data_IF_923939004917
#
_entry.id   IF_923939004917
#
_cell.length_a   1.000
_cell.length_b   1.000
_cell.length_c   1.000
_cell.angle_alpha   90.00
_cell.angle_beta   90.00
_cell.angle_gamma   90.00
#
_symmetry.space_group_name_H-M   'P 1'
#
loop_
_entity.id
_entity.type
_entity.pdbx_description
1 polymer ?
#
# COMPACT_ATOMS: atom_id res chain seq x y z
N UNK A 1 5.61 -1.56 -43.10
CA UNK A 1 6.26 -0.50 -42.19
C UNK A 1 5.72 -1.11 -40.49
N UNK A 2 4.62 -1.03 -40.18
CA UNK A 2 3.64 -0.94 -39.19
C UNK A 2 3.60 -2.69 -38.64
N UNK A 3 3.85 -3.98 -39.34
CA UNK A 3 4.11 -4.96 -39.17
C UNK A 3 5.62 -4.95 -37.85
N UNK A 4 6.76 -4.71 -38.66
CA UNK A 4 7.78 -4.65 -38.17
C UNK A 4 7.87 -3.42 -36.94
N UNK A 5 7.49 -2.44 -36.73
CA UNK A 5 7.06 -1.74 -35.87
C UNK A 5 5.92 -3.02 -34.49
N UNK A 6 5.45 -3.25 -34.41
CA UNK A 6 4.66 -4.09 -33.92
C UNK A 6 5.15 -5.07 -33.35
N UNK A 7 5.99 -5.82 -34.35
CA UNK A 7 6.68 -6.88 -33.76
C UNK A 7 8.40 -6.35 -33.00
N UNK A 8 8.73 -5.43 -32.93
CA UNK A 8 9.85 -4.27 -32.56
C UNK A 8 9.17 -4.74 -31.26
N UNK A 9 7.76 -3.71 -31.07
CA UNK A 9 7.09 -3.55 -29.19
C UNK A 9 6.83 -4.55 -29.17
N UNK A 10 6.58 -5.98 -29.37
CA UNK A 10 6.06 -7.15 -29.13
C UNK A 10 7.10 -7.57 -28.38
N UNK A 11 8.27 -7.75 -29.63
CA UNK A 11 9.98 -8.09 -28.90
C UNK A 11 10.11 -7.38 -27.42
N UNK A 12 9.88 -6.12 -27.37
CA UNK A 12 10.54 -5.11 -26.28
C UNK A 12 9.90 -5.78 -25.48
N UNK A 13 8.19 -5.57 -25.49
CA UNK A 13 7.74 -6.32 -24.16
C UNK A 13 7.96 -7.90 -23.67
N UNK A 14 8.02 -8.21 -24.58
CA UNK A 14 8.40 -10.21 -24.24
C UNK A 14 10.02 -9.55 -23.53
N UNK A 15 11.29 -8.72 -23.97
CA UNK A 15 12.48 -8.66 -23.86
C UNK A 15 12.14 -8.61 -22.13
N UNK A 16 11.72 -7.12 -22.01
CA UNK A 16 11.25 -6.56 -20.41
C UNK A 16 10.52 -7.71 -19.95
N UNK A 17 9.65 -8.37 -20.54
CA UNK A 17 8.81 -9.53 -19.85
C UNK A 17 9.75 -10.70 -19.16
N UNK A 18 11.03 -10.92 -20.01
CA UNK A 18 11.96 -12.15 -20.06
C UNK A 18 13.10 -11.78 -19.29
N UNK A 19 13.48 -10.70 -18.99
CA UNK A 19 14.19 -9.62 -17.85
C UNK A 19 13.95 -9.35 -16.59
N UNK A 20 12.86 -8.95 -16.09
CA UNK A 20 12.13 -8.82 -15.13
C UNK A 20 12.36 -10.57 -15.08
N UNK A 21 13.74 -10.08 -13.89
CA UNK A 21 14.10 -11.61 -13.11
C UNK A 21 13.24 -12.27 -12.82
N UNK A 22 12.68 -13.32 -13.28
CA UNK A 22 11.22 -14.25 -12.14
C UNK A 22 11.22 -14.32 -10.73
N UNK A 23 12.77 -13.92 -10.06
CA UNK A 23 13.15 -13.94 -8.57
C UNK A 23 12.34 -12.35 -8.06
N UNK A 24 12.48 -11.88 -8.73
CA UNK A 24 12.30 -10.20 -8.24
C UNK A 24 10.67 -9.90 -7.28
N UNK A 25 9.42 -10.27 -7.89
CA UNK A 25 8.22 -10.36 -7.37
C UNK A 25 8.46 -11.60 -5.86
N UNK A 26 8.97 -12.23 -5.74
CA UNK A 26 9.08 -13.30 -4.81
C UNK A 26 10.04 -12.90 -3.87
N UNK A 27 11.48 -12.67 -4.21
CA UNK A 27 12.18 -11.64 -2.85
C UNK A 27 11.52 -10.15 -2.55
N UNK A 28 10.82 -9.63 -3.29
CA UNK A 28 10.01 -8.61 -2.71
C UNK A 28 9.29 -8.61 -1.35
N UNK A 29 8.47 -9.92 -1.71
CA UNK A 29 7.48 -10.96 -0.90
C UNK A 29 8.10 -10.57 0.36
N UNK A 30 9.55 -11.60 0.43
CA UNK A 30 10.16 -12.02 1.66
C UNK A 30 10.74 -10.93 2.53
N UNK A 31 11.11 -9.40 1.46
CA UNK A 31 11.09 -8.58 1.87
C UNK A 31 10.27 -7.67 2.76
N UNK A 32 9.07 -7.81 2.19
CA UNK A 32 7.93 -7.06 2.88
C UNK A 32 7.23 -7.75 4.43
N UNK A 33 7.69 -9.20 3.94
CA UNK A 33 7.04 -9.81 5.40
C UNK A 33 8.39 -9.46 6.51
N UNK A 34 9.65 -9.71 5.92
CA UNK A 34 10.83 -8.98 6.59
C UNK A 34 10.55 -7.68 7.72
N UNK A 35 10.36 -6.73 6.54
CA UNK A 35 9.91 -5.55 6.98
C UNK A 35 8.71 -5.12 7.85
N UNK A 36 7.82 -6.08 7.58
CA UNK A 36 6.68 -6.03 8.75
C UNK A 36 6.86 -6.29 10.11
N UNK A 37 7.87 -7.17 10.29
CA UNK A 37 8.63 -7.48 11.08
C UNK A 37 8.72 -6.76 11.92
N UNK A 38 9.91 -6.18 10.96
CA UNK A 38 10.28 -5.00 11.78
C UNK A 38 10.00 -3.36 12.34
N UNK A 39 8.94 -3.31 11.53
CA UNK A 39 8.28 -2.12 11.95
C UNK A 39 7.29 -2.55 13.08
N UNK A 40 6.55 -3.80 13.06
CA UNK A 40 6.28 -4.45 14.15
C UNK A 40 6.64 -4.08 15.79
N UNK A 41 8.12 -4.49 15.63
CA UNK A 41 9.45 -4.47 17.01
C UNK A 41 9.35 -2.60 16.94
N UNK A 42 9.95 -2.22 16.01
CA UNK A 42 10.33 -0.56 16.29
C UNK A 42 9.35 0.00 16.59
N UNK A 43 8.10 -0.42 16.26
CA UNK A 43 6.77 0.34 16.83
C UNK A 43 6.80 -0.45 18.56
N UNK A 44 6.86 -0.86 18.55
CA UNK A 44 6.57 -2.10 20.00
C UNK A 44 7.80 -1.72 20.97
N UNK A 45 9.01 -1.04 20.44
CA UNK A 45 10.00 -0.50 21.16
C UNK A 45 9.89 1.25 21.24
N UNK A 46 9.47 1.77 20.36
CA UNK A 46 9.24 3.06 20.73
C UNK A 46 8.15 3.60 21.42
N UNK A 47 7.05 2.68 21.09
CA UNK A 47 5.83 3.33 22.29
C UNK A 47 6.23 2.64 23.62
N UNK A 48 7.43 1.61 24.02
CA UNK A 48 7.75 1.18 25.68
C UNK A 48 8.52 2.31 26.07
N UNK A 49 9.05 2.83 25.07
CA UNK A 49 9.72 3.97 25.49
C UNK A 49 9.07 5.57 25.95
N UNK A 50 8.73 5.78 24.77
CA UNK A 50 7.69 6.95 24.45
C UNK A 50 6.40 7.64 24.83
N UNK A 51 5.70 6.32 24.86
CA UNK A 51 3.99 6.31 25.28
C UNK A 51 3.88 5.79 27.26
N UNK A 52 3.78 6.18 28.20
CA UNK A 52 3.77 5.94 29.22
C UNK A 52 2.52 4.58 29.21
N UNK A 53 1.56 5.05 28.94
CA UNK A 53 0.43 4.31 28.97
C UNK A 53 0.52 2.93 28.08
N UNK A 54 1.20 2.80 27.14
CA UNK A 54 1.69 1.37 26.31
C UNK A 54 1.78 0.03 27.56
N UNK A 55 2.64 0.58 28.37
CA UNK A 55 2.97 -0.41 29.39
C UNK A 55 1.40 -1.03 30.09
N UNK A 56 0.69 -0.16 30.34
CA UNK A 56 -0.95 -0.81 31.14
C UNK A 56 -1.30 -1.01 30.20
N UNK A 57 -1.54 -1.36 28.64
CA UNK A 57 -2.11 -1.93 27.70
C UNK A 57 -2.90 -3.00 28.38
N UNK A 58 -3.36 -3.82 27.92
CA UNK A 58 -4.00 -5.23 28.00
C UNK A 58 -2.97 -6.33 27.09
N UNK A 59 -2.82 -7.35 27.15
CA UNK A 59 -1.82 -8.41 26.04
C UNK A 59 -2.33 -8.41 24.26
N UNK A 60 -3.54 -8.11 24.49
CA UNK A 60 -4.32 -8.02 22.98
C UNK A 60 -4.04 -6.33 22.59
N UNK A 61 -4.42 -5.40 23.14
CA UNK A 61 -4.20 -4.02 23.21
C UNK A 61 -2.99 -3.86 22.37
N UNK A 62 -1.92 -4.39 23.33
CA UNK A 62 -0.49 -4.22 22.88
C UNK A 62 -0.32 -4.99 21.40
N UNK A 63 -1.03 -5.73 21.19
CA UNK A 63 -0.75 -6.49 19.57
C UNK A 63 -1.58 -6.02 18.52
N UNK A 64 -2.53 -4.73 19.01
CA UNK A 64 -3.30 -3.81 17.98
C UNK A 64 -2.31 -2.92 17.75
N UNK A 65 -2.38 -2.28 18.96
CA UNK A 65 -1.69 -1.37 18.84
C UNK A 65 0.30 -1.43 17.80
N UNK A 66 0.62 -2.30 18.12
CA UNK A 66 1.78 -3.13 17.40
C UNK A 66 1.81 -3.12 16.01
N UNK A 67 0.60 -3.45 15.42
CA UNK A 67 -0.06 -3.99 14.26
C UNK A 67 -0.66 -2.89 13.77
N UNK A 68 -1.72 -1.66 14.59
CA UNK A 68 -1.57 -0.44 13.53
C UNK A 68 0.07 0.51 13.41
N UNK A 69 0.80 0.41 13.80
CA UNK A 69 1.86 1.19 13.66
C UNK A 69 3.02 0.09 12.54
N UNK A 70 2.67 -1.01 12.47
CA UNK A 70 3.04 -2.02 11.07
C UNK A 70 2.35 -1.01 10.14
N UNK A 71 0.83 -1.23 9.84
CA UNK A 71 0.22 -1.04 8.58
C UNK A 71 0.47 0.53 8.51
N UNK A 72 0.68 1.00 9.67
CA UNK A 72 0.62 3.00 8.97
C UNK A 72 2.29 3.15 8.50
N UNK A 73 3.17 2.10 8.78
CA UNK A 73 4.54 2.15 8.44
C UNK A 73 4.34 1.75 6.58
N UNK A 74 3.53 0.64 6.42
CA UNK A 74 3.15 0.25 5.20
C UNK A 74 2.69 1.45 4.46
N UNK A 75 1.63 1.44 4.81
CA UNK A 75 0.56 2.52 3.91
C UNK A 75 1.39 4.22 3.84
N UNK A 76 2.55 4.75 4.44
CA UNK A 76 3.32 5.70 3.95
C UNK A 76 4.10 5.01 2.66
N UNK A 77 4.95 4.01 3.54
CA UNK A 77 5.67 3.90 2.12
C UNK A 77 5.08 3.50 1.11
N UNK A 78 3.65 2.54 0.81
CA UNK A 78 3.10 2.38 -0.46
C UNK A 78 2.56 3.51 -1.28
N UNK A 79 2.04 4.66 -0.51
CA UNK A 79 1.46 6.33 -0.44
C UNK A 79 2.33 6.81 -1.74
N UNK A 80 3.98 7.22 -0.78
CA UNK A 80 4.64 7.55 -1.41
C UNK A 80 4.93 7.10 -2.63
N UNK A 81 5.40 6.04 -2.78
CA UNK A 81 5.71 4.98 -3.77
C UNK A 81 5.26 5.62 -4.79
N UNK A 82 3.76 5.58 -4.46
CA UNK A 82 2.43 5.40 -5.82
C UNK A 82 2.52 6.84 -6.35
N UNK A 83 2.73 7.82 -5.68
CA UNK A 83 2.65 9.43 -5.90
C UNK A 83 3.76 9.59 -6.72
N UNK A 84 4.94 8.72 -6.28
CA UNK A 84 6.42 9.20 -6.67
C UNK A 84 6.05 8.19 -8.52
N UNK A 85 5.61 7.14 -8.13
CA UNK A 85 5.57 6.43 -9.81
C UNK A 85 4.49 6.63 -10.58
N UNK A 86 3.42 7.32 -10.02
CA UNK A 86 1.99 7.99 -10.73
C UNK A 86 2.65 9.38 -11.13
N UNK A 87 3.15 10.09 -10.56
CA UNK A 87 3.21 11.62 -10.62
C UNK A 87 4.49 12.09 -10.75
N UNK A 88 5.49 11.42 -10.26
CA UNK A 88 6.83 12.17 -10.89
C UNK A 88 8.12 11.20 -11.79
N UNK A 89 7.28 10.05 -12.23
CA UNK A 89 7.99 9.07 -13.38
C UNK A 89 7.25 9.29 -14.32
N UNK A 90 7.85 8.83 -15.32
CA UNK A 90 7.68 8.77 -16.90
C UNK A 90 6.68 7.51 -17.46
N UNK A 91 7.16 6.72 -16.48
CA UNK A 91 6.77 5.00 -15.93
C UNK A 91 5.04 4.86 -16.85
N UNK A 92 3.97 5.89 -16.30
CA UNK A 92 3.08 5.96 -17.09
C UNK A 92 2.15 7.51 -17.36
N UNK A 93 3.45 7.91 -18.53
CA UNK A 93 3.37 9.42 -19.36
C UNK A 93 2.52 8.53 -20.55
N UNK A 94 2.43 9.82 -20.96
CA UNK A 94 2.07 10.02 -22.39
C UNK A 94 2.77 9.56 -23.27
N UNK A 95 3.94 9.90 -22.80
CA UNK A 95 5.66 9.84 -24.09
C UNK A 95 5.89 8.74 -24.56
N UNK A 96 5.45 7.59 -23.79
CA UNK A 96 5.69 6.14 -23.75
C UNK A 96 4.64 5.76 -24.99
N UNK A 97 4.93 4.51 -25.57
CA UNK A 97 4.24 3.95 -26.54
C UNK A 97 3.38 2.93 -26.38
N UNK A 98 2.27 2.53 -26.50
CA UNK A 98 1.37 1.39 -25.92
C UNK A 98 0.32 1.81 -24.78
N UNK A 99 -0.67 1.10 -24.29
CA UNK A 99 -1.72 0.94 -23.60
C UNK A 99 -0.98 1.07 -21.97
N UNK A 100 -1.48 2.40 -20.91
CA UNK A 100 -1.10 2.16 -19.50
C UNK A 100 -1.38 1.02 -18.85
N UNK A 101 -2.18 0.04 -19.17
CA UNK A 101 -2.46 -0.98 -18.71
C UNK A 101 -1.58 -1.81 -18.55
N UNK A 102 -0.74 -2.21 -19.42
CA UNK A 102 0.81 -3.00 -19.88
C UNK A 102 1.95 -2.41 -19.20
N UNK A 103 1.97 -1.30 -18.60
CA UNK A 103 2.92 -0.85 -18.00
C UNK A 103 3.63 -1.14 -16.86
N UNK A 104 4.76 -1.91 -16.41
CA UNK A 104 5.22 -1.94 -15.30
C UNK A 104 6.97 -1.84 -15.23
N UNK A 105 7.52 -1.84 -14.09
CA UNK A 105 9.23 -1.84 -14.22
C UNK A 105 9.25 -2.40 -12.92
N UNK A 106 10.51 -3.39 -12.78
CA UNK A 106 11.47 -3.86 -11.54
C UNK A 106 11.26 -2.88 -10.55
N UNK A 107 11.28 -2.01 -10.33
CA UNK A 107 10.80 -1.32 -9.27
C UNK A 107 9.18 -1.23 -9.11
N UNK A 108 8.64 -0.69 -9.80
CA UNK A 108 7.04 -1.02 -9.90
C UNK A 108 6.81 -2.40 -9.30
N UNK A 109 7.07 -3.40 -9.93
CA UNK A 109 6.54 -4.68 -9.40
C UNK A 109 7.15 -5.18 -7.54
N UNK A 110 8.81 -4.89 -7.55
CA UNK A 110 8.56 -4.81 -6.03
C UNK A 110 8.27 -4.15 -4.87
N UNK A 111 7.79 -2.54 -5.19
CA UNK A 111 7.51 -2.40 -4.52
C UNK A 111 5.44 -2.74 -4.47
N UNK A 112 5.21 -3.69 -5.00
CA UNK A 112 3.77 -4.15 -4.69
C UNK A 112 4.03 -5.56 -4.11
N UNK A 113 5.17 -6.28 -4.35
CA UNK A 113 5.72 -7.20 -4.04
C UNK A 113 6.17 -7.16 -2.13
N UNK A 114 6.82 -5.69 -1.98
CA UNK A 114 6.52 -5.43 -0.40
C UNK A 114 5.47 -5.46 -0.05
N UNK A 115 4.01 -4.90 -1.13
CA UNK A 115 2.66 -4.79 -0.06
C UNK A 115 1.76 -6.07 0.01
N UNK A 116 2.40 -7.21 -1.33
CA UNK A 116 1.85 -8.40 -0.87
C UNK A 116 2.16 -9.06 0.38
N UNK A 117 3.62 -9.02 0.30
CA UNK A 117 4.17 -9.62 1.53
C UNK A 117 3.61 -9.19 3.70
N UNK A 118 3.20 -7.57 2.95
CA UNK A 118 2.51 -7.01 3.75
C UNK A 118 0.63 -7.27 3.92
N UNK A 119 0.26 -7.68 3.26
CA UNK A 119 -1.36 -7.82 2.77
C UNK A 119 -1.47 -9.57 3.69
N UNK A 120 -0.41 -10.25 3.33
CA UNK A 120 0.02 -11.78 3.92
C UNK A 120 0.16 -12.04 5.46
N UNK A 121 0.74 -11.09 5.61
CA UNK A 121 1.33 -10.54 7.11
C UNK A 121 0.55 -10.18 8.11
N UNK A 122 -0.47 -9.51 7.46
CA UNK A 122 -1.95 -8.62 8.08
C UNK A 122 -2.84 -9.56 8.55
N UNK A 123 -2.86 -10.19 7.25
CA UNK A 123 -3.99 -11.34 6.98
C UNK A 123 -4.52 -11.96 7.93
N UNK A 124 -2.68 -12.83 7.58
CA UNK A 124 -2.21 -13.81 9.32
C UNK A 124 -2.34 -13.46 9.77
N UNK A 125 -2.55 -12.34 10.55
CA UNK A 125 -2.84 -11.95 12.22
C UNK A 125 -4.22 -11.56 12.16
N UNK A 126 -4.81 -10.90 11.01
CA UNK A 126 -5.65 -10.73 11.69
C UNK A 126 -6.61 -12.07 11.75
N UNK A 127 -6.76 -13.39 11.23
CA UNK A 127 -7.53 -14.78 11.46
C UNK A 127 -6.62 -15.12 12.33
N UNK A 128 -5.38 -15.18 12.83
CA UNK A 128 -4.57 -15.71 14.15
C UNK A 128 -5.87 -15.18 15.34
N UNK A 129 -5.83 -13.89 15.56
CA UNK A 129 -6.63 -12.91 16.69
C UNK A 129 -7.81 -12.70 16.40
N UNK A 130 -8.50 -12.73 15.52
CA UNK A 130 -10.03 -13.13 15.13
C UNK A 130 -10.91 -13.29 16.29
N UNK A 131 -11.78 -11.98 16.37
CA UNK A 131 -12.04 -11.34 16.48
C UNK A 131 -11.63 -9.58 16.65
N UNK A 132 -10.15 -10.04 17.43
CA UNK A 132 -9.51 -9.46 18.09
C UNK A 132 -8.85 -7.86 17.43
N UNK A 133 -8.85 -8.31 16.27
CA UNK A 133 -8.06 -7.17 15.41
C UNK A 133 -9.09 -6.44 13.97
N UNK A 134 -10.42 -6.82 14.06
CA UNK A 134 -11.28 -6.29 13.21
C UNK A 134 -12.25 -7.21 13.38
N UNK A 135 -13.40 -6.77 12.31
CA UNK A 135 -14.52 -7.73 11.76
C UNK A 135 -14.18 -8.41 10.61
N UNK A 136 -15.47 -8.64 10.00
CA UNK A 136 -15.11 -8.98 8.92
C UNK A 136 -15.00 -8.51 7.82
N UNK A 137 -15.15 -7.52 7.98
CA UNK A 137 -14.98 -6.04 6.80
C UNK A 137 -13.14 -5.89 6.98
N UNK A 138 -12.82 -6.35 7.72
CA UNK A 138 -11.21 -6.02 7.71
C UNK A 138 -10.65 -7.30 7.06
N UNK A 139 -11.16 -8.86 6.82
CA UNK A 139 -11.03 -9.87 5.95
C UNK A 139 -11.45 -9.86 5.05
N UNK A 140 -12.74 -9.22 4.74
CA UNK A 140 -13.19 -9.08 3.16
C UNK A 140 -12.28 -8.25 2.22
N UNK A 141 -12.06 -6.83 3.13
CA UNK A 141 -10.77 -5.91 2.48
C UNK A 141 -9.40 -6.44 2.38
N UNK A 142 -8.69 -6.93 3.18
CA UNK A 142 -7.31 -7.41 2.89
C UNK A 142 -7.33 -8.76 1.99
N UNK A 143 -8.27 -9.62 2.16
CA UNK A 143 -8.34 -10.64 1.47
C UNK A 143 -8.61 -10.03 -0.08
N UNK A 144 -9.49 -9.36 -0.81
CA UNK A 144 -10.00 -8.69 -1.97
C UNK A 144 -8.36 -8.19 -2.59
N UNK A 145 -7.69 -6.99 -1.68
CA UNK A 145 -6.61 -6.53 -1.60
C UNK A 145 -5.41 -7.01 -2.16
N UNK A 146 -5.43 -8.13 -1.41
CA UNK A 146 -4.39 -9.43 -1.81
C UNK A 146 -4.34 -10.38 -2.88
N UNK A 147 -4.90 -10.47 -3.49
CA UNK A 147 -5.87 -11.05 -4.50
C UNK A 147 -5.15 -9.79 -5.82
N UNK A 148 -6.06 -8.58 -5.76
CA UNK A 148 -5.91 -7.92 -6.40
C UNK A 148 -4.32 -7.24 -6.77
N UNK A 149 -3.66 -6.94 -5.86
CA UNK A 149 -2.35 -6.45 -5.40
C UNK A 149 -1.34 -7.73 -6.15
N UNK A 150 -1.79 -8.61 -5.60
CA UNK A 150 -0.80 -9.85 -6.19
C UNK A 150 -0.62 -10.38 -7.80
N UNK A 151 -2.54 -10.25 -8.27
CA UNK A 151 -2.62 -10.24 -9.56
C UNK A 151 -1.77 -9.21 -10.46
N UNK A 152 -2.04 -7.80 -10.10
CA UNK A 152 -1.10 -6.69 -10.81
C UNK A 152 0.52 -7.04 -10.51
N UNK A 153 0.92 -7.50 -9.36
CA UNK A 153 2.29 -7.59 -9.20
C UNK A 153 2.78 -8.69 -10.44
N UNK A 154 2.49 -9.91 -10.29
CA UNK A 154 2.65 -11.21 -11.12
C UNK A 154 2.08 -11.03 -12.75
N UNK A 155 1.28 -10.16 -13.17
CA UNK A 155 0.81 -10.23 -14.67
C UNK A 155 1.73 -8.98 -15.21
N UNK A 156 2.11 -8.10 -14.28
CA UNK A 156 2.52 -6.79 -14.40
C UNK A 156 1.50 -6.01 -14.92
N UNK A 157 0.26 -6.25 -15.04
CA UNK A 157 -0.97 -5.49 -15.61
C UNK A 157 -1.70 -4.65 -14.70
N UNK A 158 -2.00 -3.57 -15.22
CA UNK A 158 -3.00 -2.60 -14.48
C UNK A 158 -1.92 -1.89 -13.43
N UNK A 159 -0.88 -2.05 -12.97
CA UNK A 159 -0.20 -1.51 -12.12
C UNK A 159 -0.36 0.02 -12.05
N UNK A 160 -0.87 1.17 -12.93
CA UNK A 160 -1.32 2.07 -12.92
C UNK A 160 -2.28 2.48 -11.93
N UNK A 161 -3.42 1.32 -12.15
CA UNK A 161 -4.66 2.03 -11.20
C UNK A 161 -4.59 1.33 -10.10
N UNK A 162 -3.44 0.39 -9.85
CA UNK A 162 -3.32 0.21 -8.62
C UNK A 162 -3.11 0.89 -7.30
N UNK A 163 -1.50 1.44 -8.20
CA UNK A 163 -0.98 2.54 -7.64
C UNK A 163 -2.42 3.68 -7.52
N UNK A 164 -2.70 4.38 -8.47
CA UNK A 164 -3.89 5.05 -8.06
C UNK A 164 -4.73 5.00 -6.75
N UNK A 165 -5.07 3.58 -6.53
CA UNK A 165 -5.93 2.79 -5.52
C UNK A 165 -4.92 3.11 -4.49
N UNK A 166 -3.99 2.53 -4.09
CA UNK A 166 -2.64 2.91 -3.03
C UNK A 166 -2.41 4.21 -2.46
N UNK A 167 -2.64 5.16 -3.44
CA UNK A 167 -2.45 6.51 -2.76
C UNK A 167 -3.86 6.46 -1.92
N UNK A 168 -4.69 6.07 -2.19
CA UNK A 168 -5.85 6.23 -0.87
C UNK A 168 -5.31 5.28 0.59
N UNK A 169 -4.37 4.75 0.52
CA UNK A 169 -3.89 4.44 1.61
C UNK A 169 -3.47 5.04 2.66
N UNK A 170 -2.95 6.72 2.82
CA UNK A 170 -2.25 7.62 3.16
C UNK A 170 -3.70 8.18 4.19
N UNK A 171 -4.86 7.54 4.31
CA UNK A 171 -5.70 7.30 5.28
C UNK A 171 -5.32 6.46 5.89
N UNK A 172 -5.07 5.63 5.83
CA UNK A 172 -5.11 4.45 6.84
C UNK A 172 -3.71 5.01 7.90
N UNK A 173 -2.89 5.83 7.94
CA UNK A 173 -2.26 6.19 9.18
C UNK A 173 -2.70 7.07 9.62
N UNK A 174 -3.86 8.09 9.29
CA UNK A 174 -4.57 8.90 10.00
C UNK A 174 -5.96 8.43 11.09
N UNK A 175 -6.42 7.08 9.87
CA UNK A 175 -6.89 6.29 11.24
C UNK A 175 -6.62 5.39 12.18
N UNK A 176 -5.48 5.08 12.12
CA UNK A 176 -4.41 4.31 13.09
C UNK A 176 -4.36 5.59 14.47
N UNK A 177 -3.65 6.66 14.17
CA UNK A 177 -3.42 7.62 15.20
C UNK A 177 -4.62 8.31 15.76
N UNK A 178 -6.20 8.31 14.86
CA UNK A 178 -6.83 8.20 15.80
C UNK A 178 -7.10 7.36 16.80
N UNK A 179 -7.09 6.46 16.95
CA UNK A 179 -7.06 5.10 17.44
C UNK A 179 -6.12 4.97 18.81
N UNK A 180 -4.69 5.16 18.39
CA UNK A 180 -3.85 5.30 19.60
C UNK A 180 -3.99 6.43 20.61
N UNK A 181 -4.82 7.75 19.75
CA UNK A 181 -5.20 8.99 20.72
C UNK A 181 -6.42 8.29 21.39
N UNK A 182 -7.52 7.54 20.86
CA UNK A 182 -8.72 7.22 21.86
C UNK A 182 -7.76 5.93 22.91
N UNK A 183 -7.12 5.11 22.57
CA UNK A 183 -6.82 4.20 23.28
C UNK A 183 -5.64 5.07 24.38
N UNK A 184 -5.06 6.16 24.31
CA UNK A 184 -4.46 6.59 25.16
C UNK A 184 -5.16 7.95 26.19
N UNK A 185 -6.49 7.79 26.18
CA UNK A 185 -7.59 8.43 26.58
C UNK A 185 -7.46 9.89 26.26
N UNK A 186 -6.96 10.07 25.19
CA UNK A 186 -6.92 12.21 24.75
C UNK A 186 -7.96 11.93 23.50
N UNK A 187 -9.19 11.13 23.76
CA UNK A 187 -10.22 11.56 23.03
C UNK A 187 -10.94 13.14 22.76
N UNK A 188 -10.60 13.64 24.16
CA UNK A 188 -11.26 15.36 24.46
C UNK A 188 -9.67 16.17 24.08
N UNK A 189 -8.69 15.54 23.61
CA UNK A 189 -7.65 16.72 23.17
C UNK A 189 -7.68 17.38 21.57
N UNK A 190 -7.01 18.46 21.52
CA UNK A 190 -6.95 19.23 20.46
C UNK A 190 -6.33 18.42 19.14
N UNK A 191 -5.69 17.55 19.31
CA UNK A 191 -4.76 16.71 18.99
C UNK A 191 -5.90 16.06 18.10
N UNK A 192 -7.12 15.18 19.06
CA UNK A 192 -7.91 13.84 17.88
C UNK A 192 -9.01 15.19 17.38
N UNK A 193 -8.96 15.99 17.80
CA UNK A 193 -10.07 16.80 16.61
C UNK A 193 -9.27 17.42 15.10
N UNK A 194 -7.97 17.53 15.58
CA UNK A 194 -7.09 18.20 14.19
C UNK A 194 -6.69 16.79 13.60
N UNK A 195 -6.54 15.78 13.86
CA UNK A 195 -6.62 14.40 13.23
C UNK A 195 -7.86 13.91 12.73
N UNK A 196 -9.18 14.17 13.34
CA UNK A 196 -10.24 14.05 12.67
C UNK A 196 -10.73 14.69 11.47
N UNK A 197 -9.85 15.94 11.35
CA UNK A 197 -10.13 17.05 10.16
C UNK A 197 -9.06 16.63 9.23
N UNK A 198 -7.90 16.34 9.34
CA UNK A 198 -6.84 15.89 8.61
C UNK A 198 -7.61 14.66 7.79
N UNK A 199 -8.26 14.00 8.30
CA UNK A 199 -8.93 12.45 7.54
C UNK A 199 -10.12 12.58 7.05
N UNK A 200 -10.49 13.64 6.62
CA UNK A 200 -11.69 14.31 5.88
C UNK A 200 -10.77 14.37 4.87
N UNK A 201 -9.68 15.79 4.75
CA UNK A 201 -8.74 16.36 3.82
C UNK A 201 -7.94 15.46 3.12
N UNK A 202 -7.52 14.74 4.23
CA UNK A 202 -6.54 13.56 3.41
C UNK A 202 -7.10 12.57 2.38
N UNK A 203 -8.51 12.02 2.70
CA UNK A 203 -9.46 11.43 1.89
C UNK A 203 -10.04 12.25 0.65
N UNK A 204 -10.57 13.44 1.09
CA UNK A 204 -10.69 14.30 0.03
C UNK A 204 -9.33 14.24 -1.20
N UNK A 205 -8.75 14.76 -0.58
CA UNK A 205 -7.47 15.00 -1.16
C UNK A 205 -7.06 14.05 -2.52
N UNK A 206 -7.01 13.09 -1.92
CA UNK A 206 -6.52 11.49 -2.55
C UNK A 206 -7.38 10.63 -3.69
N UNK A 207 -9.00 11.14 -3.29
CA UNK A 207 -10.12 10.87 -3.75
C UNK A 207 -9.96 12.18 -5.28
N UNK A 208 -9.87 13.10 -5.21
CA UNK A 208 -9.43 13.82 -5.92
C UNK A 208 -8.51 13.56 -6.98
N UNK A 209 -7.71 13.67 -6.38
CA UNK A 209 -6.32 13.49 -6.97
C UNK A 209 -6.39 11.75 -7.96
N UNK A 210 -7.47 10.95 -7.43
CA UNK A 210 -7.58 9.71 -8.21
C UNK A 210 -8.58 10.04 -9.53
N UNK A 211 -9.59 10.89 -9.17
CA UNK A 211 -10.77 11.25 -9.80
C UNK A 211 -9.77 11.86 -10.79
N UNK A 212 -9.04 12.94 -11.20
CA UNK A 212 -8.29 13.45 -11.73
C UNK A 212 -7.19 12.83 -12.83
N UNK A 213 -6.60 12.20 -12.37
CA UNK A 213 -5.85 11.21 -12.80
C UNK A 213 -6.24 9.85 -14.07
N UNK A 214 -7.36 9.44 -13.71
CA UNK A 214 -7.95 8.64 -14.00
C UNK A 214 -8.49 9.25 -15.30
N UNK A 215 -9.37 10.73 -15.29
CA UNK A 215 -9.90 11.25 -16.53
C UNK A 215 -8.96 11.95 -17.39
N UNK A 216 -8.13 12.22 -16.87
CA UNK A 216 -6.58 12.70 -18.09
C UNK A 216 -6.28 11.27 -18.90
N UNK A 217 -6.61 9.83 -17.90
CA UNK A 217 -5.62 9.03 -18.95
C UNK A 217 -7.33 7.83 -19.12
N UNK A 218 -8.49 7.99 -19.29
CA UNK A 218 -9.49 7.67 -19.56
C UNK A 218 -9.71 7.26 -21.07
N UNK A 219 -9.30 8.55 -21.82
CA UNK A 219 -9.13 8.13 -23.09
C UNK A 219 -7.76 7.34 -24.19
N UNK A 220 -6.99 6.81 -23.06
CA UNK A 220 -6.06 6.28 -23.41
C UNK A 220 -5.32 4.65 -22.76
N UNK A 221 -6.87 3.91 -22.84
CA UNK A 221 -6.67 2.93 -22.12
C UNK A 221 -6.82 1.58 -23.12
#
# INVERSE_FOLDING_TARGET
MAMAAYSNQAQAMMRDYLLADPLVPYTSVLIGVFLCKMAYDLTRILSSFYFKGYSSLTKIQRVEWNNRGMSSAHAIFIAAVSVYLVASTDLFSDRLNGPITFRSSIISTSALGVSVGYFITDLAMIFWLFPSLGGMEYVLHHTLSLVAIAYTMLSGEGQFYTYMILISETTTPEINMRWFLDTAGLKKSSAYLINGILIFVVWLVSISLNCLECSVNKEKA
#
